data_IF_179790845035
#
_entry.id   IF_179790845035
#
_cell.length_a   1.000
_cell.length_b   1.000
_cell.length_c   1.000
_cell.angle_alpha   90.00
_cell.angle_beta   90.00
_cell.angle_gamma   90.00
#
_symmetry.space_group_name_H-M   'P 1'
#
loop_
_entity.id
_entity.type
_entity.pdbx_description
1 polymer ?
#
# COMPACT_ATOMS: atom_id res chain seq x y z
N UNK A 1 -12.80 3.32 14.09
CA UNK A 1 -14.22 4.32 14.68
C UNK A 1 -14.35 5.13 13.77
N UNK A 2 -15.25 5.48 12.63
CA UNK A 2 -15.66 6.42 11.52
C UNK A 2 -15.96 7.68 12.73
N UNK A 3 -15.30 8.72 12.48
CA UNK A 3 -16.18 9.79 13.35
C UNK A 3 -17.39 10.49 12.76
N UNK A 4 -18.70 10.62 13.52
CA UNK A 4 -20.01 10.94 12.31
C UNK A 4 -20.19 12.26 11.81
N UNK A 5 -18.84 13.08 12.02
CA UNK A 5 -18.94 14.33 11.15
C UNK A 5 -18.76 14.14 9.50
N UNK A 6 -18.13 13.07 9.33
CA UNK A 6 -17.69 12.95 8.26
C UNK A 6 -18.39 11.85 6.58
N UNK A 7 -20.03 11.69 7.39
CA UNK A 7 -20.71 11.16 6.64
C UNK A 7 -21.09 11.96 4.90
N UNK A 8 -20.79 12.95 5.02
CA UNK A 8 -21.51 13.74 3.60
C UNK A 8 -20.33 14.41 2.96
N UNK A 9 -19.10 14.35 3.87
CA UNK A 9 -17.86 14.59 2.78
C UNK A 9 -17.68 13.86 1.56
N UNK A 10 -17.09 14.52 0.46
CA UNK A 10 -17.24 13.02 -0.68
C UNK A 10 -15.48 12.60 -0.35
N UNK A 11 -15.87 11.59 -0.50
CA UNK A 11 -14.32 10.30 -0.32
C UNK A 11 -12.78 11.26 -0.50
N UNK A 12 -12.74 12.17 -1.51
CA UNK A 12 -11.58 12.64 -1.83
C UNK A 12 -10.71 13.86 -0.72
N UNK A 13 -11.45 14.42 -0.06
CA UNK A 13 -11.75 15.73 1.05
C UNK A 13 -11.87 14.99 2.47
N UNK A 14 -12.07 14.08 2.70
CA UNK A 14 -11.91 13.17 4.37
C UNK A 14 -10.58 13.82 4.35
N UNK A 15 -10.17 13.74 5.62
CA UNK A 15 -8.35 13.70 6.04
C UNK A 15 -8.13 12.41 6.14
N UNK A 16 -7.15 12.07 5.83
CA UNK A 16 -6.92 10.61 5.17
C UNK A 16 -6.54 10.88 6.74
N UNK A 17 -7.84 10.81 7.87
CA UNK A 17 -6.78 10.27 8.91
C UNK A 17 -6.26 8.98 9.36
N UNK A 18 -5.25 8.68 9.69
CA UNK A 18 -3.99 7.67 10.18
C UNK A 18 -4.83 6.12 10.20
N UNK A 19 -5.96 6.03 10.66
CA UNK A 19 -6.42 4.56 10.78
C UNK A 19 -7.26 3.90 8.71
N UNK A 20 -7.41 5.39 8.00
CA UNK A 20 -7.66 4.74 7.13
C UNK A 20 -6.43 4.22 6.01
N UNK A 21 -5.26 4.29 6.30
CA UNK A 21 -4.52 3.59 5.09
C UNK A 21 -3.39 2.76 6.03
N UNK A 22 -4.04 2.58 6.97
CA UNK A 22 -3.38 1.14 7.97
C UNK A 22 -3.03 0.27 7.19
N UNK A 23 -1.63 0.42 7.36
CA UNK A 23 -0.31 -0.16 6.16
C UNK A 23 -0.88 -1.85 6.25
N UNK A 24 -1.35 -2.81 7.43
CA UNK A 24 -1.65 -4.09 7.61
C UNK A 24 -2.52 -4.08 6.56
N UNK A 25 -3.88 -2.89 6.27
CA UNK A 25 -4.94 -3.35 5.82
C UNK A 25 -4.55 -3.63 4.02
N UNK A 26 -3.36 -3.03 3.27
CA UNK A 26 -3.54 -2.41 2.84
C UNK A 26 -2.45 -4.07 1.91
N UNK A 27 -0.83 -4.44 2.78
CA UNK A 27 -0.28 -5.88 3.09
C UNK A 27 -1.20 -6.80 3.18
N UNK A 28 -2.22 -7.15 3.72
CA UNK A 28 -3.06 -8.22 3.56
C UNK A 28 -3.35 -8.68 2.18
N UNK A 29 -4.00 -7.74 1.71
CA UNK A 29 -4.61 -8.16 -0.07
C UNK A 29 -3.33 -8.73 -0.74
N UNK A 30 -2.65 -7.59 -0.73
CA UNK A 30 -1.00 -8.18 -1.29
C UNK A 30 -0.24 -9.06 -1.40
N UNK A 31 -0.50 -9.77 0.05
CA UNK A 31 -0.01 -11.05 0.30
C UNK A 31 -0.60 -12.45 0.04
N UNK A 32 -2.03 -11.80 -0.64
CA UNK A 32 -2.87 -12.89 -0.78
C UNK A 32 -2.79 -13.20 -2.30
N UNK A 33 -2.00 -12.65 -2.97
CA UNK A 33 -1.73 -12.17 -4.43
C UNK A 33 -0.09 -13.65 -4.97
N UNK A 34 -1.12 -14.53 -5.49
CA UNK A 34 -0.10 -16.18 -5.66
C UNK A 34 1.45 -15.43 -6.14
N UNK A 35 1.67 -14.57 -6.90
CA UNK A 35 2.65 -13.80 -7.17
C UNK A 35 3.20 -12.97 -7.08
N UNK A 36 2.94 -12.62 -5.65
CA UNK A 36 3.74 -11.69 -4.26
C UNK A 36 4.59 -12.33 -3.11
N UNK A 37 5.31 -12.58 -2.75
CA UNK A 37 6.20 -13.15 -1.58
C UNK A 37 6.56 -12.84 -0.54
N UNK A 38 6.18 -11.00 -0.95
CA UNK A 38 6.74 -10.23 0.49
C UNK A 38 5.74 -8.93 0.05
N UNK A 39 5.02 -7.90 1.13
CA UNK A 39 4.56 -6.53 0.56
C UNK A 39 4.95 -6.23 1.83
N UNK A 40 5.38 -4.26 1.47
CA UNK A 40 5.04 -3.57 2.46
C UNK A 40 4.41 -2.10 1.80
N UNK A 41 3.44 -2.00 2.96
CA UNK A 41 2.50 -0.33 2.20
C UNK A 41 3.56 0.87 3.42
N UNK A 42 3.48 1.94 2.36
CA UNK A 42 3.15 2.84 3.03
C UNK A 42 3.08 4.63 2.28
N UNK A 43 2.69 5.06 3.15
CA UNK A 43 2.36 6.48 2.66
C UNK A 43 2.98 7.48 1.71
N UNK A 44 3.05 7.98 0.58
CA UNK A 44 4.02 9.07 0.02
C UNK A 44 3.07 10.04 -0.61
N UNK A 45 3.26 11.53 -0.69
CA UNK A 45 2.60 12.29 -1.17
C UNK A 45 2.88 12.48 -2.72
N UNK A 46 1.74 12.19 -4.01
CA UNK A 46 1.34 13.19 -4.77
C UNK A 46 2.46 14.56 -4.81
N UNK A 47 2.05 14.57 -6.32
CA UNK A 47 2.52 15.83 -6.83
C UNK A 47 1.22 17.04 -6.20
N UNK A 48 0.41 17.04 -6.07
CA UNK A 48 -0.96 17.81 -5.57
C UNK A 48 -0.89 17.67 -3.63
N UNK A 49 0.37 16.91 -3.32
CA UNK A 49 0.61 17.06 -1.97
C UNK A 49 -0.23 16.30 -0.81
N UNK A 50 -1.07 15.22 -1.42
CA UNK A 50 -2.07 14.08 -0.99
C UNK A 50 -1.07 12.47 -0.78
N UNK A 51 -1.77 12.30 0.91
CA UNK A 51 -0.97 11.18 0.78
C UNK A 51 -1.80 9.96 -0.05
N UNK A 52 -0.48 8.89 -0.12
CA UNK A 52 -1.48 8.20 -1.52
C UNK A 52 -0.87 7.18 -1.28
N UNK A 53 -0.89 5.51 -1.38
CA UNK A 53 -0.76 4.30 -1.09
C UNK A 53 0.69 4.15 -2.06
N UNK A 54 2.01 3.99 -1.90
CA UNK A 54 2.83 3.00 -2.05
C UNK A 54 3.39 1.77 -1.79
N UNK A 55 2.66 0.60 -2.57
CA UNK A 55 3.65 -0.49 -2.22
C UNK A 55 4.92 -1.40 -2.83
N UNK A 56 5.74 -1.75 -1.76
CA UNK A 56 6.82 -2.16 -1.88
C UNK A 56 6.57 -3.61 -2.16
N UNK A 57 6.85 -4.34 -2.86
CA UNK A 57 6.87 -5.83 -3.40
C UNK A 57 7.98 -6.36 -3.69
N UNK A 58 8.50 -7.79 -3.34
CA UNK A 58 9.15 -9.06 -3.16
C UNK A 58 8.24 -9.76 -4.13
N UNK A 59 8.70 -10.01 -5.41
CA UNK A 59 7.92 -11.08 -6.40
C UNK A 59 8.36 -12.67 -6.07
N UNK A 60 7.75 -13.45 -6.00
CA UNK A 60 7.76 -14.68 -6.11
C UNK A 60 9.11 -15.15 -7.00
N UNK A 61 9.71 -16.07 -6.97
CA UNK A 61 11.06 -16.17 -7.69
C UNK A 61 10.36 -16.88 -9.04
N UNK A 62 8.85 -17.64 -8.95
CA UNK A 62 9.09 -18.39 -10.12
C UNK A 62 7.82 -17.48 -10.67
N UNK A 63 7.48 -16.16 -10.38
CA UNK A 63 6.80 -15.01 -11.01
C UNK A 63 7.50 -13.63 -11.06
N UNK A 64 8.26 -13.77 -12.42
CA UNK A 64 9.21 -12.68 -12.74
C UNK A 64 8.38 -11.67 -13.37
N UNK A 65 7.37 -11.83 -14.12
CA UNK A 65 6.45 -11.24 -14.93
C UNK A 65 5.73 -10.52 -14.29
N UNK A 66 5.75 -10.27 -13.23
CA UNK A 66 4.21 -9.61 -12.77
C UNK A 66 4.32 -8.38 -12.69
N UNK A 67 3.54 -7.77 -13.01
CA UNK A 67 3.39 -6.10 -13.83
C UNK A 67 3.04 -5.23 -12.59
N UNK A 68 3.35 -4.08 -12.62
CA UNK A 68 2.75 -3.15 -11.46
C UNK A 68 1.42 -2.79 -11.77
N UNK A 69 0.48 -2.47 -13.02
CA UNK A 69 -0.36 -2.78 -13.12
C UNK A 69 -1.76 -3.96 -12.47
N UNK A 70 -0.71 -5.59 -13.17
CA UNK A 70 -1.54 -6.24 -12.55
C UNK A 70 -1.72 -6.39 -10.65
N UNK A 71 -0.63 -5.86 -9.90
CA UNK A 71 -0.67 -5.76 -8.59
C UNK A 71 -1.91 -4.43 -8.54
N UNK A 72 -1.43 -3.32 -8.94
CA UNK A 72 -2.89 -2.46 -8.39
C UNK A 72 -4.15 -2.59 -8.94
N UNK A 73 -4.07 -3.15 -10.32
CA UNK A 73 -5.78 -3.60 -10.23
C UNK A 73 -6.30 -4.65 -9.43
N UNK A 74 -5.37 -5.55 -9.19
CA UNK A 74 -5.78 -7.03 -7.73
C UNK A 74 -5.67 -6.45 -6.20
N UNK A 75 -5.22 -5.37 -6.08
CA UNK A 75 -5.84 -4.73 -5.10
C UNK A 75 -7.31 -3.74 -5.32
N UNK A 76 -7.05 -3.36 -5.97
CA UNK A 76 -8.44 -2.48 -6.64
C UNK A 76 -10.04 -3.20 -6.31
N UNK A 77 -9.77 -4.38 -6.65
CA UNK A 77 -11.07 -4.96 -6.66
C UNK A 77 -11.46 -5.49 -5.36
N UNK A 78 -10.44 -5.08 -4.34
CA UNK A 78 -10.72 -5.57 -2.83
C UNK A 78 -10.41 -4.21 -1.65
N UNK A 79 -10.28 -3.25 -2.17
CA UNK A 79 -10.03 -1.77 -1.23
C UNK A 79 -11.57 -0.77 -1.99
N UNK A 80 -11.53 0.17 -1.25
CA UNK A 80 -12.12 0.83 -1.82
C UNK A 80 -11.87 1.87 -3.03
N UNK A 81 -11.84 2.89 -3.39
CA UNK A 81 -10.83 3.25 -4.27
C UNK A 81 -9.90 4.23 -3.72
N UNK A 82 -10.74 4.80 -2.72
CA UNK A 82 -9.59 5.91 -2.22
C UNK A 82 -8.25 4.99 -1.22
N UNK A 83 -8.78 3.63 -1.24
CA UNK A 83 -7.26 3.17 -0.70
C UNK A 83 -6.59 2.34 -1.54
N UNK A 84 -7.24 2.31 -3.15
CA UNK A 84 -6.04 1.61 -3.80
C UNK A 84 -4.66 2.19 -3.97
N UNK A 85 -3.56 0.94 -4.37
CA UNK A 85 -2.27 1.05 -4.56
C UNK A 85 -2.39 2.23 -5.64
N UNK A 86 -1.15 3.62 -5.61
CA UNK A 86 -1.05 4.29 -6.48
C UNK A 86 0.47 4.17 -6.92
N UNK A 87 1.54 3.62 -6.53
CA UNK A 87 2.41 3.33 -7.06
C UNK A 87 3.44 1.98 -6.34
N UNK A 88 3.99 1.18 -7.27
CA UNK A 88 4.60 -0.31 -7.17
C UNK A 88 5.90 0.12 -7.02
N UNK A 89 6.53 -0.43 -6.27
CA UNK A 89 8.49 -0.57 -6.31
C UNK A 89 8.50 -1.87 -6.34
N UNK A 90 9.62 -2.89 -7.35
CA UNK A 90 10.06 -4.07 -6.85
C UNK A 90 10.91 -3.87 -6.21
N UNK A 91 11.24 -4.85 -5.36
CA UNK A 91 12.42 -5.02 -4.47
C UNK A 91 12.72 -6.03 -4.01
N UNK A 92 13.93 -6.68 -3.38
CA UNK A 92 14.68 -8.11 -3.56
C UNK A 92 14.09 -8.25 -2.10
N UNK A 93 14.09 -7.69 -1.31
CA UNK A 93 13.21 -7.55 -0.24
C UNK A 93 13.17 -7.01 0.88
N UNK A 94 11.93 -7.14 1.97
CA UNK A 94 11.14 -5.81 3.05
C UNK A 94 12.37 -5.54 3.99
N UNK A 95 12.86 -4.58 3.94
CA UNK A 95 13.71 -3.84 5.26
C UNK A 95 13.16 -4.21 6.51
N UNK A 96 13.94 -4.99 7.54
CA UNK A 96 13.01 -5.56 9.05
C UNK A 96 14.26 -4.93 9.97
N UNK A 97 13.53 -4.87 11.04
CA UNK A 97 14.48 -4.50 12.08
C UNK A 97 14.81 -5.83 13.50
N UNK A 98 13.46 -6.40 13.33
CA UNK A 98 13.53 -7.57 14.14
C UNK A 98 12.73 -8.58 13.06
N UNK A 99 12.28 -10.37 13.33
CA UNK A 99 11.38 -10.87 12.75
C UNK A 99 10.01 -10.16 13.09
N UNK A 100 9.54 -9.90 11.42
CA UNK A 100 8.12 -9.20 11.63
C UNK A 100 8.24 -7.68 11.32
N UNK A 101 8.66 -6.84 12.11
CA UNK A 101 9.22 -5.91 12.10
C UNK A 101 9.45 -4.50 10.80
N UNK A 102 8.42 -4.19 10.02
CA UNK A 102 9.51 -3.59 8.94
C UNK A 102 9.92 -2.54 9.14
N UNK A 103 10.70 -1.47 8.41
CA UNK A 103 11.40 -0.87 8.80
C UNK A 103 11.05 0.73 7.69
N UNK A 104 9.72 1.08 7.90
CA UNK A 104 8.84 1.80 6.99
C UNK A 104 9.87 3.11 7.07
N UNK A 105 10.38 3.61 7.77
CA UNK A 105 11.44 4.52 7.39
C UNK A 105 12.48 4.91 6.67
N UNK A 106 13.13 3.02 6.01
CA UNK A 106 14.06 3.01 5.50
C UNK A 106 13.02 3.08 3.84
N UNK A 107 12.23 2.60 3.96
CA UNK A 107 11.09 2.75 2.56
C UNK A 107 10.23 4.17 2.07
N UNK A 108 10.37 4.70 2.88
CA UNK A 108 10.38 6.25 2.62
C UNK A 108 11.51 7.05 2.39
N UNK A 109 12.54 6.54 2.72
CA UNK A 109 14.01 7.34 2.15
C UNK A 109 14.35 6.68 0.61
N UNK A 110 13.45 5.57 0.49
CA UNK A 110 13.67 5.30 -1.10
C UNK A 110 12.29 5.90 -1.73
N UNK A 111 11.87 6.72 -1.58
CA UNK A 111 10.23 6.83 -2.25
C UNK A 111 10.64 8.25 -2.64
#
# INVERSE_FOLDING_TARGET
MFRSEYADVPLVELPIHDAALAPAGLEAPLLTHPGIADAAVIGTCDDDGNEIPHAYVVRQPARTDLSEAEIMMYVAERVAPYKRIRHVTFIDGVPRAAPGKIRRRQLRERA
#
